data_IF_759258090158
#
_entry.id   IF_759258090158
#
_cell.length_a   1.000
_cell.length_b   1.000
_cell.length_c   1.000
_cell.angle_alpha   90.00
_cell.angle_beta   90.00
_cell.angle_gamma   90.00
#
_symmetry.space_group_name_H-M   'P 1'
#
loop_
_entity.id
_entity.type
_entity.pdbx_description
1 polymer ?
#
# COMPACT_ATOMS: atom_id res chain seq x y z
N UNK A 1 11.95 -5.18 2.34
CA UNK A 1 10.95 -4.47 1.94
C UNK A 1 10.62 -4.11 3.24
N UNK A 2 9.72 -2.81 3.34
CA UNK A 2 9.29 -1.68 4.31
C UNK A 2 8.88 -2.20 5.89
N UNK A 3 8.10 -3.49 5.35
CA UNK A 3 7.13 -3.85 6.58
C UNK A 3 6.47 -3.04 7.06
N UNK A 4 5.03 -2.17 6.16
CA UNK A 4 4.49 -1.43 6.54
C UNK A 4 3.24 -1.86 5.38
N UNK A 5 1.52 -1.44 6.36
CA UNK A 5 0.69 -1.05 5.28
C UNK A 5 1.01 -0.12 4.68
N UNK A 6 0.74 -0.19 3.25
CA UNK A 6 0.82 0.79 1.95
C UNK A 6 -0.59 0.97 1.72
N UNK A 7 -1.08 2.54 1.72
CA UNK A 7 -2.03 2.89 0.86
C UNK A 7 -1.92 3.35 -0.22
N UNK A 8 -1.93 3.23 -1.63
CA UNK A 8 -2.20 3.91 -3.06
C UNK A 8 -3.25 4.34 -3.36
N UNK A 9 -3.80 5.72 -3.50
CA UNK A 9 -4.84 6.05 -4.09
C UNK A 9 -4.79 6.67 -5.44
N UNK A 10 -5.22 6.54 -6.33
CA UNK A 10 -5.24 6.98 -7.60
C UNK A 10 -6.86 7.40 -8.44
N UNK A 11 -6.76 8.12 -8.98
CA UNK A 11 -8.35 8.54 -9.97
C UNK A 11 -8.68 7.65 -10.95
N UNK A 12 -9.65 7.40 -11.33
CA UNK A 12 -9.93 6.71 -12.44
C UNK A 12 -10.56 7.51 -13.52
N UNK A 13 -10.68 7.41 -14.93
CA UNK A 13 -11.33 8.02 -16.07
C UNK A 13 -10.25 8.85 -17.15
N UNK A 14 -10.23 10.11 -17.73
CA UNK A 14 -9.10 10.64 -18.76
C UNK A 14 -9.16 11.95 -17.83
N UNK A 15 -8.33 12.36 -17.86
CA UNK A 15 -8.23 13.91 -17.83
C UNK A 15 -8.00 14.51 -18.53
N UNK A 16 -7.97 16.20 -18.70
CA UNK A 16 -7.75 17.25 -19.79
C UNK A 16 -6.72 16.66 -20.81
N UNK A 17 -5.86 16.20 -20.88
CA UNK A 17 -4.69 15.68 -21.14
C UNK A 17 -4.52 14.35 -22.30
N UNK A 18 -6.27 13.95 -22.09
CA UNK A 18 -6.61 12.90 -22.59
C UNK A 18 -5.53 11.69 -22.25
N UNK A 19 -5.25 11.50 -20.87
CA UNK A 19 -4.47 10.59 -20.00
C UNK A 19 -5.71 9.99 -19.68
N UNK A 20 -5.20 8.43 -19.50
CA UNK A 20 -6.35 7.20 -18.67
C UNK A 20 -5.80 7.19 -17.40
N UNK A 21 -6.74 6.73 -16.59
CA UNK A 21 -6.01 6.24 -15.26
C UNK A 21 -7.53 5.47 -15.21
N UNK A 22 -6.59 4.03 -14.60
CA UNK A 22 -7.65 2.65 -14.07
C UNK A 22 -7.67 3.02 -12.24
N UNK A 23 -7.65 3.91 -11.89
CA UNK A 23 -7.52 4.22 -10.42
C UNK A 23 -6.56 3.27 -9.90
N UNK A 24 -6.66 1.95 -9.56
CA UNK A 24 -5.34 0.85 -9.22
C UNK A 24 -4.98 1.51 -7.54
N UNK A 25 -6.05 1.88 -6.88
CA UNK A 25 -6.00 2.68 -5.97
C UNK A 25 -6.29 0.56 -4.97
N UNK A 26 -5.27 0.61 -4.06
CA UNK A 26 -5.15 -0.45 -3.09
C UNK A 26 -4.54 -0.22 -1.83
N UNK A 27 -4.89 -1.15 -1.03
CA UNK A 27 -4.31 -1.22 0.25
C UNK A 27 -3.74 -2.56 0.59
N UNK A 28 -2.24 -2.68 0.79
CA UNK A 28 -1.55 -4.00 1.33
C UNK A 28 -0.82 -4.09 2.25
N UNK A 29 -0.99 -4.95 3.25
CA UNK A 29 -0.49 -5.30 4.65
C UNK A 29 1.18 -5.38 4.60
N UNK A 30 1.59 -5.43 5.84
CA UNK A 30 3.62 -5.76 5.82
C UNK A 30 3.43 -6.77 5.61
N UNK A 31 2.68 -7.86 5.03
CA UNK A 31 3.44 -8.92 4.31
C UNK A 31 3.03 -9.04 2.61
N UNK A 32 2.55 -7.62 1.65
CA UNK A 32 2.18 -7.49 1.00
C UNK A 32 0.93 -7.89 0.15
N UNK A 33 0.31 -8.67 0.96
CA UNK A 33 -1.22 -9.11 0.56
C UNK A 33 -1.75 -8.10 0.51
N UNK A 34 -2.94 -7.80 -0.66
CA UNK A 34 -3.91 -6.78 -0.91
C UNK A 34 -4.99 -7.36 0.18
N UNK A 35 -5.38 -5.88 0.44
CA UNK A 35 -6.63 -6.11 1.71
C UNK A 35 -7.86 -5.03 1.13
N UNK A 36 -7.54 -4.71 -0.05
CA UNK A 36 -8.48 -3.90 -0.26
C UNK A 36 -9.49 -4.32 -1.43
N UNK A 37 -10.56 -4.34 -1.59
CA UNK A 37 -11.58 -4.24 -3.03
C UNK A 37 -11.36 -3.74 -3.65
N UNK A 38 -10.88 -2.41 -3.97
CA UNK A 38 -11.13 -1.59 -5.04
C UNK A 38 -10.74 -2.35 -6.43
N UNK A 39 -11.69 -1.97 -7.39
CA UNK A 39 -11.37 -2.48 -8.34
C UNK A 39 -10.68 -1.24 -10.23
N UNK A 40 -9.84 -1.69 -10.63
CA UNK A 40 -9.63 -1.11 -11.71
C UNK A 40 -10.83 -0.30 -12.74
N UNK A 41 -10.88 1.35 -13.00
CA UNK A 41 -11.67 1.71 -13.58
C UNK A 41 -13.31 1.64 -13.25
N UNK A 42 -13.34 1.48 -11.85
CA UNK A 42 -14.47 1.54 -10.94
C UNK A 42 -14.30 2.31 -9.76
N UNK A 43 -15.66 3.51 -10.02
CA UNK A 43 -15.57 4.35 -8.33
C UNK A 43 -15.62 3.31 -7.37
N UNK A 44 -14.84 3.65 -6.32
CA UNK A 44 -15.19 2.98 -4.96
C UNK A 44 -14.91 3.91 -4.07
N UNK A 45 -15.05 3.83 -3.18
CA UNK A 45 -15.54 4.23 -1.66
C UNK A 45 -14.90 2.83 -0.34
N UNK A 46 -13.71 2.94 0.44
CA UNK A 46 -13.82 1.58 1.34
C UNK A 46 -12.73 2.16 2.14
N UNK A 47 -13.46 1.75 3.36
CA UNK A 47 -12.85 1.95 4.71
C UNK A 47 -12.63 0.58 5.44
N UNK A 48 -10.99 0.93 5.73
CA UNK A 48 -10.25 -0.74 5.91
C UNK A 48 -9.46 -0.41 7.60
N UNK A 49 -10.01 -0.85 8.40
CA UNK A 49 -9.22 -0.76 10.00
C UNK A 49 -7.68 -1.94 10.14
N UNK A 50 -6.53 -1.18 10.28
CA UNK A 50 -5.48 -1.90 10.60
C UNK A 50 -5.04 -1.71 12.19
N UNK A 51 -4.16 -2.70 12.08
CA UNK A 51 -3.72 -3.38 13.81
C UNK A 51 -2.23 -2.84 13.45
N UNK A 52 -2.19 -2.47 14.94
CA UNK A 52 -0.97 -1.62 15.29
C UNK A 52 -0.13 -3.01 15.77
N UNK A 53 -0.60 -4.01 16.74
CA UNK A 53 0.09 -5.35 16.85
C UNK A 53 -0.45 -6.51 15.77
N UNK A 54 -0.64 -6.28 14.54
CA UNK A 54 -0.10 -7.13 13.25
C UNK A 54 1.07 -6.63 12.90
N UNK A 55 1.30 -5.08 12.33
CA UNK A 55 2.84 -4.83 12.13
C UNK A 55 3.72 -5.09 13.47
N UNK A 56 3.06 -5.09 14.61
CA UNK A 56 4.60 -5.57 15.59
C UNK A 56 4.73 -6.72 15.42
N UNK A 57 3.83 -8.22 15.11
CA UNK A 57 4.23 -9.38 15.31
C UNK A 57 4.81 -9.53 14.07
N UNK A 58 4.25 -8.67 12.60
CA UNK A 58 5.04 -9.57 11.46
C UNK A 58 6.19 -8.96 11.58
N UNK A 59 6.92 -7.87 12.22
CA UNK A 59 8.30 -7.38 12.40
C UNK A 59 9.30 -8.19 13.27
N UNK A 60 8.44 -8.84 14.33
CA UNK A 60 9.52 -9.46 15.25
C UNK A 60 9.38 -10.78 14.35
N UNK A 61 8.67 -11.31 13.81
CA UNK A 61 8.30 -12.90 13.19
C UNK A 61 9.15 -12.57 11.72
N UNK A 62 9.55 -11.56 11.52
CA UNK A 62 10.39 -11.42 10.35
C UNK A 62 11.57 -9.96 10.46
N UNK A 63 12.53 -10.50 10.79
CA UNK A 63 12.91 -9.27 11.41
C UNK A 63 13.91 -8.75 10.19
N UNK A 64 13.65 -8.71 9.06
CA UNK A 64 14.58 -7.99 7.83
C UNK A 64 14.92 -6.63 8.28
N UNK A 65 13.97 -5.68 8.84
CA UNK A 65 14.43 -4.41 9.20
C UNK A 65 15.79 -4.12 10.11
N UNK A 66 16.04 -5.39 10.53
CA UNK A 66 17.82 -5.22 12.07
C UNK A 66 18.42 -5.80 10.83
N UNK A 67 18.11 -6.03 9.68
CA UNK A 67 19.68 -6.21 8.64
C UNK A 67 20.03 -5.29 7.69
N UNK A 68 19.39 -3.82 7.76
CA UNK A 68 19.33 -2.56 7.36
C UNK A 68 20.44 -2.01 7.12
N UNK A 69 21.03 -1.92 5.82
CA UNK A 69 22.03 -1.03 5.75
C UNK A 69 21.91 0.25 6.11
N UNK A 70 22.49 1.13 6.45
CA UNK A 70 22.47 2.61 6.65
C UNK A 70 23.23 3.35 5.58
N UNK A 71 22.59 4.67 5.46
CA UNK A 71 22.82 5.47 3.90
C UNK A 71 22.95 6.74 4.69
N UNK A 72 23.23 7.42 3.77
CA UNK A 72 22.78 9.17 3.55
C UNK A 72 22.59 9.44 2.10
N UNK A 73 21.46 10.28 1.76
CA UNK A 73 21.36 11.31 0.66
C UNK A 73 22.04 12.23 0.66
N UNK A 74 22.52 12.46 -0.33
CA UNK A 74 23.50 13.76 -0.95
C UNK A 74 22.74 14.98 -1.71
#
# INVERSE_FOLDING_TARGET
>A
ENQAFVAGVNRIGTDGNSYKYSGDSAIYNPLGEKISKTKPNEDSVETISISKEFIVNTRTSLPFLHDRDGFIIH
#
